data_IF_610025632990
#
_entry.id   IF_610025632990
#
_cell.length_a   1.000
_cell.length_b   1.000
_cell.length_c   1.000
_cell.angle_alpha   90.00
_cell.angle_beta   90.00
_cell.angle_gamma   90.00
#
_symmetry.space_group_name_H-M   'P 1'
#
loop_
_entity.id
_entity.type
_entity.pdbx_description
1 polymer ?
#
# COMPACT_ATOMS: atom_id res chain seq x y z
N UNK A 1 -9.37 -36.37 -6.56
CA UNK A 1 -9.74 -35.27 -8.19
C UNK A 1 -10.59 -34.06 -7.05
N UNK A 2 -11.60 -34.44 -6.98
CA UNK A 2 -12.85 -33.54 -6.33
C UNK A 2 -12.27 -32.45 -5.39
N UNK A 3 -11.55 -32.68 -4.05
CA UNK A 3 -10.95 -32.18 -2.76
C UNK A 3 -9.49 -31.41 -3.72
N UNK A 4 -8.89 -31.63 -4.70
CA UNK A 4 -7.97 -30.69 -5.19
C UNK A 4 -8.27 -29.96 -5.61
N UNK A 5 -9.59 -29.82 -6.49
CA UNK A 5 -9.99 -29.28 -7.29
C UNK A 5 -10.80 -27.66 -6.50
N UNK A 6 -11.29 -28.19 -5.57
CA UNK A 6 -11.98 -27.47 -3.99
C UNK A 6 -10.66 -26.70 -3.56
N UNK A 7 -9.66 -27.36 -3.51
CA UNK A 7 -8.67 -26.28 -2.76
C UNK A 7 -7.77 -25.66 -3.60
N UNK A 8 -7.77 -25.68 -5.05
CA UNK A 8 -7.80 -24.99 -5.99
C UNK A 8 -8.20 -23.58 -6.44
N UNK A 9 -9.61 -24.05 -6.02
CA UNK A 9 -10.96 -22.82 -6.47
C UNK A 9 -10.97 -21.95 -4.73
N UNK A 10 -10.67 -22.36 -3.82
CA UNK A 10 -10.71 -21.70 -2.15
C UNK A 10 -9.68 -21.34 -2.05
N UNK A 11 -8.23 -21.68 -2.58
CA UNK A 11 -7.13 -20.81 -2.91
C UNK A 11 -6.63 -19.49 -3.60
N UNK A 12 -8.09 -20.08 -4.93
CA UNK A 12 -7.93 -18.65 -5.90
C UNK A 12 -8.78 -17.84 -5.54
N UNK A 13 -10.27 -17.86 -4.65
CA UNK A 13 -10.94 -17.56 -4.12
C UNK A 13 -9.64 -16.53 -3.05
N UNK A 14 -9.18 -17.13 -2.07
CA UNK A 14 -8.48 -16.71 -1.07
C UNK A 14 -7.36 -15.40 -1.50
N UNK A 15 -7.05 -15.58 -2.72
CA UNK A 15 -5.83 -14.78 -3.42
C UNK A 15 -6.73 -13.54 -3.89
N UNK A 16 -8.13 -13.92 -4.99
CA UNK A 16 -8.84 -12.69 -5.20
C UNK A 16 -9.48 -11.81 -4.37
N UNK A 17 -9.56 -12.11 -2.86
CA UNK A 17 -9.87 -11.48 -1.79
C UNK A 17 -9.86 -10.15 -1.68
N UNK A 18 -8.29 -9.31 -2.46
CA UNK A 18 -8.53 -8.18 -2.38
C UNK A 18 -7.89 -7.43 -3.77
N UNK A 19 -8.64 -6.52 -4.25
CA UNK A 19 -8.40 -5.47 -4.76
C UNK A 19 -9.63 -4.89 -5.52
N UNK A 20 -9.80 -4.05 -4.41
CA UNK A 20 -10.61 -3.03 -5.08
C UNK A 20 -9.90 -1.51 -5.88
N UNK A 21 -10.06 -1.37 -6.61
CA UNK A 21 -9.18 -0.42 -7.60
C UNK A 21 -9.15 1.13 -7.18
N UNK A 22 -10.03 1.31 -5.62
CA UNK A 22 -10.39 2.40 -5.16
C UNK A 22 -8.75 2.70 -4.42
N UNK A 23 -8.79 4.15 -4.63
CA UNK A 23 -7.90 4.96 -3.63
C UNK A 23 -8.18 4.54 -2.17
N UNK A 24 -6.93 4.07 -0.98
CA UNK A 24 -7.41 3.22 -0.12
C UNK A 24 -6.42 4.19 1.24
N UNK A 25 -6.98 5.01 2.04
CA UNK A 25 -5.98 6.06 2.92
C UNK A 25 -5.72 4.60 3.92
N UNK A 26 -4.24 4.48 4.11
CA UNK A 26 -3.55 4.33 4.92
C UNK A 26 -2.59 5.24 6.44
N UNK A 27 -2.95 4.81 7.64
CA UNK A 27 -2.19 5.74 8.61
C UNK A 27 -0.94 5.29 8.25
N UNK A 28 0.24 6.72 8.68
CA UNK A 28 1.32 6.82 8.59
C UNK A 28 1.35 6.42 9.47
N UNK A 29 2.52 4.77 9.55
CA UNK A 29 3.19 4.28 10.70
C UNK A 29 3.90 5.24 11.41
N UNK A 30 3.40 5.33 12.88
CA UNK A 30 4.22 5.96 13.87
C UNK A 30 4.34 7.49 13.77
N UNK A 31 2.99 8.01 14.95
CA UNK A 31 3.36 8.90 15.92
C UNK A 31 2.50 8.63 17.09
N UNK A 32 3.47 8.25 17.99
CA UNK A 32 2.77 7.84 19.53
C UNK A 32 4.17 7.53 20.00
N UNK A 33 5.15 8.95 19.92
CA UNK A 33 6.13 9.77 21.12
C UNK A 33 5.44 9.86 22.32
N UNK A 34 5.20 9.25 23.79
CA UNK A 34 5.47 9.42 24.87
C UNK A 34 6.33 10.79 25.02
N UNK A 35 5.88 12.33 24.93
CA UNK A 35 7.06 13.17 24.97
C UNK A 35 7.11 13.70 26.94
N UNK A 36 8.39 13.58 27.18
CA UNK A 36 8.72 14.22 28.32
C UNK A 36 8.52 15.43 28.28
N UNK A 37 7.56 16.42 29.40
CA UNK A 37 7.72 18.06 29.48
C UNK A 37 8.77 18.47 28.36
N UNK A 38 8.48 19.33 27.53
CA UNK A 38 9.81 20.05 26.76
C UNK A 38 9.12 21.45 26.93
N UNK A 39 9.95 22.61 26.63
CA UNK A 39 9.37 24.18 26.76
C UNK A 39 9.04 24.18 25.26
N UNK A 40 8.29 25.28 24.99
CA UNK A 40 7.24 26.30 24.29
C UNK A 40 7.24 26.15 23.18
N UNK A 41 7.99 25.05 22.23
CA UNK A 41 8.20 24.78 20.72
C UNK A 41 6.87 24.96 20.40
N UNK A 42 6.58 25.20 19.18
CA UNK A 42 5.12 24.93 18.15
C UNK A 42 4.97 23.96 18.05
N UNK A 43 3.90 22.94 18.28
CA UNK A 43 3.50 21.62 18.23
C UNK A 43 4.01 21.26 16.62
N UNK A 44 4.72 20.07 16.08
CA UNK A 44 4.86 20.04 14.96
C UNK A 44 3.46 19.93 14.24
N UNK A 45 3.69 20.06 12.56
CA UNK A 45 2.35 19.97 11.82
C UNK A 45 1.94 18.33 12.13
N UNK A 46 0.32 18.59 11.86
CA UNK A 46 -0.19 16.76 11.90
C UNK A 46 0.54 16.29 10.67
N UNK A 47 0.26 14.89 11.39
CA UNK A 47 0.69 13.50 10.25
C UNK A 47 0.24 13.41 8.99
N UNK A 48 0.84 13.62 7.48
CA UNK A 48 -0.26 13.29 6.13
C UNK A 48 -0.53 12.12 6.24
N UNK A 49 -1.53 11.93 5.79
CA UNK A 49 -2.34 11.24 5.27
C UNK A 49 -1.99 10.40 3.92
N UNK A 50 -1.57 9.03 3.61
CA UNK A 50 -1.14 8.39 3.03
C UNK A 50 -1.59 7.48 2.19
N UNK A 51 -1.80 7.62 0.74
CA UNK A 51 -3.22 7.37 0.00
C UNK A 51 -2.13 6.10 -0.47
N UNK A 52 -2.99 4.52 -0.79
CA UNK A 52 -2.30 3.71 -1.69
C UNK A 52 -3.35 3.34 -2.64
N UNK A 53 -3.00 2.46 -3.64
CA UNK A 53 -3.98 1.87 -4.95
C UNK A 53 -3.16 1.19 -5.82
N UNK A 54 -3.22 -0.21 -5.84
CA UNK A 54 -2.78 -0.93 -6.97
C UNK A 54 -2.18 -0.12 -7.96
N UNK A 55 -0.98 -0.20 -8.88
CA UNK A 55 -0.89 0.06 -9.78
C UNK A 55 -1.39 -0.78 -11.38
N UNK A 56 -1.72 0.17 -12.24
CA UNK A 56 -2.64 -0.68 -13.53
C UNK A 56 -1.30 -0.86 -14.34
N UNK A 57 -0.36 -0.27 -14.58
CA UNK A 57 1.05 -0.44 -15.42
C UNK A 57 1.76 -1.24 -15.13
N UNK A 58 1.61 -1.88 -13.99
CA UNK A 58 2.64 -3.18 -13.05
C UNK A 58 2.10 -4.44 -13.27
N UNK A 59 2.69 -4.91 -14.26
CA UNK A 59 2.25 -6.60 -14.61
C UNK A 59 3.07 -7.40 -13.81
N UNK A 60 2.81 -8.22 -13.16
CA UNK A 60 3.10 -9.88 -12.67
C UNK A 60 3.47 -9.50 -11.36
N UNK A 61 4.21 -10.45 -10.34
CA UNK A 61 4.87 -10.32 -8.81
C UNK A 61 5.54 -9.12 -8.60
N UNK A 62 5.78 -8.41 -8.07
CA UNK A 62 6.66 -7.42 -7.76
C UNK A 62 7.47 -8.04 -6.73
N UNK A 63 8.65 -7.70 -6.82
CA UNK A 63 10.18 -8.03 -6.94
C UNK A 63 10.95 -6.89 -6.43
N UNK A 64 10.72 -6.33 -7.14
CA UNK A 64 12.10 -4.63 -6.80
C UNK A 64 10.68 -3.94 -6.19
N UNK A 65 10.66 -3.06 -5.41
CA UNK A 65 10.45 -1.90 -4.97
C UNK A 65 10.99 -0.73 -5.91
N UNK A 66 11.82 -0.48 -6.37
CA UNK A 66 12.43 0.55 -7.30
C UNK A 66 11.78 0.74 -8.32
N UNK A 67 11.45 -0.64 -9.18
CA UNK A 67 10.87 -0.69 -10.22
C UNK A 67 9.27 -0.45 -10.31
N UNK A 68 8.39 -0.84 -9.42
CA UNK A 68 7.45 -0.65 -8.82
C UNK A 68 7.31 1.37 -8.40
N UNK A 69 7.89 1.19 -7.68
CA UNK A 69 7.88 2.72 -6.86
C UNK A 69 8.50 3.72 -8.96
N UNK A 70 8.87 3.37 -9.81
CA UNK A 70 9.14 4.14 -11.12
C UNK A 70 8.28 3.95 -11.80
N UNK A 71 7.66 2.95 -12.17
CA UNK A 71 5.93 3.08 -12.59
C UNK A 71 4.57 3.87 -12.20
N UNK A 72 4.70 3.49 -10.26
CA UNK A 72 3.92 4.46 -9.81
C UNK A 72 4.03 5.70 -9.57
N UNK A 73 5.42 6.05 -10.64
CA UNK A 73 5.61 7.59 -11.03
C UNK A 73 4.95 7.93 -12.32
N UNK A 74 5.06 7.30 -13.05
CA UNK A 74 4.22 7.16 -13.91
C UNK A 74 2.95 7.53 -14.68
N UNK A 75 2.07 6.73 -12.96
CA UNK A 75 0.66 6.98 -13.06
C UNK A 75 0.54 8.26 -12.28
N UNK A 76 1.23 8.42 -11.60
CA UNK A 76 1.04 10.50 -10.90
C UNK A 76 1.18 9.88 -9.44
N UNK A 77 1.45 8.94 -8.78
CA UNK A 77 2.07 8.37 -7.56
C UNK A 77 3.16 9.07 -7.23
N UNK A 78 3.85 9.36 -5.88
CA UNK A 78 4.80 10.13 -5.96
C UNK A 78 5.83 8.77 -5.19
N UNK A 79 5.75 7.61 -4.87
CA UNK A 79 6.12 6.13 -4.53
C UNK A 79 5.36 4.82 -4.80
N UNK A 80 5.90 3.78 -4.66
CA UNK A 80 4.83 3.01 -4.51
C UNK A 80 5.65 1.34 -3.78
N UNK A 81 5.43 0.16 -3.56
CA UNK A 81 5.81 -0.60 -2.81
C UNK A 81 4.94 -1.85 -2.94
N UNK A 82 5.97 -3.01 -3.10
CA UNK A 82 5.67 -4.26 -3.12
C UNK A 82 4.99 -4.91 -1.87
N UNK A 83 3.54 -4.83 -1.86
CA UNK A 83 2.81 -5.81 -0.80
C UNK A 83 2.15 -6.88 -1.04
N UNK A 84 1.68 -7.53 0.06
CA UNK A 84 0.85 -8.57 0.45
C UNK A 84 1.40 -9.90 -0.22
N UNK A 85 1.07 -11.09 -0.10
CA UNK A 85 1.54 -12.28 -0.21
C UNK A 85 1.57 -12.56 -2.00
N UNK A 86 0.64 -12.01 -2.67
CA UNK A 86 0.82 -12.01 -3.89
C UNK A 86 1.72 -10.76 -4.98
N UNK A 87 2.65 -10.24 -4.08
CA UNK A 87 3.70 -9.59 -3.96
C UNK A 87 2.95 -8.47 -5.54
N UNK A 88 2.33 -7.81 -5.19
CA UNK A 88 1.57 -6.42 -6.29
C UNK A 88 1.97 -5.68 -5.66
N UNK A 89 2.02 -4.44 -6.89
CA UNK A 89 2.96 -3.26 -6.33
C UNK A 89 1.42 -2.61 -6.17
N UNK A 90 1.97 -1.56 -4.87
CA UNK A 90 0.79 -0.44 -4.56
C UNK A 90 1.75 0.78 -4.67
N UNK A 91 1.34 1.82 -5.18
CA UNK A 91 1.44 3.12 -5.41
C UNK A 91 0.79 4.11 -4.36
N UNK A 92 1.96 4.74 -3.70
CA UNK A 92 1.36 5.53 -2.81
C UNK A 92 1.77 7.17 -3.00
N UNK A 93 0.65 8.11 -2.79
CA UNK A 93 0.75 9.49 -2.56
C UNK A 93 0.09 9.89 -1.39
N UNK A 94 0.71 11.47 -0.80
CA UNK A 94 -0.02 12.29 0.08
C UNK A 94 -1.50 12.30 -0.20
N UNK A 95 -2.68 12.04 0.37
CA UNK A 95 -3.99 12.27 0.25
C UNK A 95 -3.96 13.68 0.27
N UNK A 96 -4.26 14.63 -0.64
CA UNK A 96 -4.98 15.98 -0.50
C UNK A 96 -6.48 15.38 -0.69
N UNK A 97 -6.91 16.42 0.96
CA UNK A 97 -8.03 15.93 1.57
C UNK A 97 -8.59 17.52 0.64
#
# INVERSE_FOLDING_TARGET
>A
MRLLASLVVLLSLLMTTEETRAIRVVEPAGATVPTPPMPTRPPPPPPKRMCQSMSHEFDGLCFSQKNCASVCKSEGFTGGACQGFRLRCFCTKICLE
#
